data_IF_458462763281
#
_entry.id   IF_458462763281
#
_cell.length_a   1.000
_cell.length_b   1.000
_cell.length_c   1.000
_cell.angle_alpha   90.00
_cell.angle_beta   90.00
_cell.angle_gamma   90.00
#
_symmetry.space_group_name_H-M   'P 1'
#
loop_
_entity.id
_entity.type
_entity.pdbx_description
1 polymer ?
#
# COMPACT_ATOMS: atom_id res chain seq x y z
N UNK A 1 32.99 -0.01 -49.01
CA UNK A 1 34.25 0.74 -48.25
C UNK A 1 34.23 2.34 -48.57
N UNK A 2 33.06 2.66 -47.91
CA UNK A 2 32.92 4.37 -48.82
C UNK A 2 32.23 5.59 -47.91
N UNK A 3 31.81 4.79 -46.63
CA UNK A 3 31.17 5.59 -45.50
C UNK A 3 32.41 6.07 -44.61
N UNK A 4 33.42 5.50 -44.73
CA UNK A 4 34.54 5.87 -43.97
C UNK A 4 35.72 6.62 -43.12
N UNK A 5 35.00 8.30 -44.48
CA UNK A 5 35.68 9.12 -45.17
C UNK A 5 35.21 10.45 -44.86
N UNK A 6 33.79 10.76 -43.97
CA UNK A 6 33.13 11.83 -43.80
C UNK A 6 32.96 11.67 -42.45
N UNK A 7 33.00 10.88 -41.26
CA UNK A 7 33.12 11.03 -39.68
C UNK A 7 34.64 10.90 -39.22
N UNK A 8 34.57 11.92 -38.55
CA UNK A 8 35.78 11.20 -37.89
C UNK A 8 36.13 10.56 -37.00
N UNK A 9 37.58 10.23 -36.85
CA UNK A 9 38.04 8.47 -36.67
C UNK A 9 37.99 7.69 -35.21
N UNK A 10 36.85 8.05 -34.69
CA UNK A 10 36.14 7.83 -33.23
C UNK A 10 34.60 8.37 -33.40
N UNK A 11 33.67 7.98 -34.43
CA UNK A 11 32.26 8.00 -34.39
C UNK A 11 32.10 6.14 -33.31
N UNK A 12 32.10 6.80 -31.74
CA UNK A 12 31.14 5.81 -30.80
C UNK A 12 29.27 6.00 -31.49
N UNK A 13 28.72 4.38 -32.05
CA UNK A 13 27.55 4.66 -32.58
C UNK A 13 27.18 3.68 -30.76
N UNK A 14 25.98 4.75 -30.61
CA UNK A 14 25.39 4.23 -29.18
C UNK A 14 23.62 3.41 -30.10
N UNK A 15 23.79 2.36 -29.74
CA UNK A 15 22.46 1.45 -29.85
C UNK A 15 21.76 1.32 -28.86
N UNK A 16 20.35 1.54 -28.93
CA UNK A 16 19.43 1.54 -27.96
C UNK A 16 18.60 0.35 -27.94
N UNK A 17 18.45 -0.92 -27.61
CA UNK A 17 17.90 -1.53 -27.37
C UNK A 17 16.97 -1.85 -26.21
N UNK A 18 15.59 -2.31 -26.52
CA UNK A 18 14.31 -2.50 -25.50
C UNK A 18 14.31 -3.97 -25.46
N UNK A 19 13.92 -4.53 -24.28
CA UNK A 19 13.79 -5.86 -24.21
C UNK A 19 12.45 -6.35 -23.62
N UNK A 20 11.25 -7.36 -24.28
CA UNK A 20 10.30 -6.87 -23.81
C UNK A 20 9.92 -7.09 -22.06
N UNK A 21 11.07 -7.76 -21.19
CA UNK A 21 10.63 -8.18 -20.09
C UNK A 21 11.98 -7.85 -19.49
N UNK A 22 12.29 -7.31 -18.09
CA UNK A 22 13.09 -7.09 -17.37
C UNK A 22 14.62 -8.63 -17.19
N UNK A 23 13.31 -9.52 -16.75
CA UNK A 23 13.82 -11.24 -17.01
C UNK A 23 14.80 -11.61 -18.13
N UNK A 24 14.69 -10.89 -19.48
CA UNK A 24 15.11 -11.86 -20.78
C UNK A 24 16.20 -10.57 -21.01
N UNK A 25 16.11 -9.56 -19.82
CA UNK A 25 17.49 -8.46 -20.44
C UNK A 25 19.13 -9.34 -20.11
N UNK A 26 19.30 -9.88 -19.02
CA UNK A 26 20.88 -10.65 -19.53
C UNK A 26 20.97 -11.85 -20.66
N UNK A 27 19.64 -12.48 -20.61
CA UNK A 27 19.64 -13.53 -21.93
C UNK A 27 19.95 -12.63 -23.16
N UNK A 28 19.40 -11.97 -23.55
CA UNK A 28 19.55 -10.32 -24.61
C UNK A 28 20.67 -10.37 -24.87
N UNK A 29 21.19 -9.96 -23.68
CA UNK A 29 22.50 -9.16 -23.36
C UNK A 29 23.81 -9.92 -24.12
N UNK A 30 23.76 -11.48 -23.55
CA UNK A 30 24.39 -12.96 -24.46
C UNK A 30 23.82 -12.48 -25.90
N UNK A 31 22.96 -12.43 -26.22
CA UNK A 31 22.82 -13.31 -27.35
C UNK A 31 23.55 -12.25 -28.49
N UNK A 32 23.53 -10.63 -28.43
CA UNK A 32 23.80 -9.64 -28.63
C UNK A 32 24.97 -9.83 -28.47
N UNK A 33 25.84 -9.87 -27.44
CA UNK A 33 27.15 -10.28 -27.59
C UNK A 33 27.44 -11.05 -28.22
N UNK A 34 26.82 -12.13 -28.39
CA UNK A 34 27.23 -13.06 -29.26
C UNK A 34 26.92 -12.73 -31.17
N UNK A 35 26.35 -11.98 -31.26
CA UNK A 35 25.75 -12.05 -32.62
C UNK A 35 26.92 -10.58 -33.15
N UNK A 36 27.38 -9.49 -32.15
CA UNK A 36 27.88 -8.65 -32.25
C UNK A 36 29.84 -9.37 -32.49
N UNK A 37 30.11 -10.35 -31.55
CA UNK A 37 31.47 -10.87 -31.77
C UNK A 37 31.63 -11.33 -33.41
N UNK A 38 30.60 -12.08 -33.80
CA UNK A 38 30.43 -12.91 -35.00
C UNK A 38 30.86 -11.38 -36.30
N UNK A 39 29.83 -10.51 -35.83
CA UNK A 39 29.74 -9.04 -37.10
C UNK A 39 31.25 -8.90 -36.86
N UNK A 40 32.02 -8.66 -35.87
CA UNK A 40 33.11 -7.96 -35.35
C UNK A 40 34.21 -9.04 -35.87
N UNK A 41 34.00 -10.20 -36.61
CA UNK A 41 34.71 -11.17 -36.47
C UNK A 41 36.24 -11.43 -35.11
N UNK A 42 35.59 -11.51 -33.95
CA UNK A 42 36.56 -11.37 -32.79
C UNK A 42 36.50 -12.70 -32.62
N UNK A 43 38.13 -13.16 -32.34
CA UNK A 43 38.10 -14.58 -32.17
C UNK A 43 38.24 -14.54 -30.54
N UNK A 44 38.11 -15.98 -30.17
CA UNK A 44 37.23 -16.51 -29.00
C UNK A 44 37.79 -15.65 -27.69
N UNK A 45 39.32 -15.16 -27.99
CA UNK A 45 40.37 -15.11 -27.05
C UNK A 45 40.51 -13.27 -27.34
N UNK A 46 39.83 -12.35 -27.98
CA UNK A 46 40.41 -10.92 -28.28
C UNK A 46 39.54 -10.62 -27.10
N UNK A 47 39.76 -9.33 -26.89
CA UNK A 47 38.96 -8.52 -25.76
C UNK A 47 37.46 -8.11 -27.19
N UNK A 48 36.34 -7.84 -26.09
CA UNK A 48 35.22 -7.09 -26.68
C UNK A 48 35.96 -5.73 -27.22
N UNK A 49 35.66 -5.09 -28.67
CA UNK A 49 35.55 -3.66 -29.17
C UNK A 49 34.34 -2.74 -28.84
N UNK A 50 33.40 -3.86 -28.19
CA UNK A 50 32.12 -3.03 -28.07
C UNK A 50 31.75 -2.85 -26.23
N UNK A 51 30.90 -1.65 -25.97
CA UNK A 51 30.37 -1.72 -23.67
C UNK A 51 28.90 -2.48 -24.48
N UNK A 52 28.52 -3.41 -23.98
CA UNK A 52 26.82 -3.39 -23.49
C UNK A 52 26.84 -2.43 -21.90
N UNK A 53 25.82 -1.99 -22.04
CA UNK A 53 25.49 -1.52 -20.89
C UNK A 53 23.49 -1.69 -20.50
N UNK A 54 24.26 -2.88 -19.15
CA UNK A 54 22.87 -3.55 -18.18
C UNK A 54 22.08 -2.13 -17.44
N UNK A 55 20.96 -1.85 -18.77
CA UNK A 55 19.96 -0.78 -17.41
C UNK A 55 18.88 -1.35 -17.00
N UNK A 56 18.91 -2.99 -16.96
CA UNK A 56 17.79 -3.51 -16.43
C UNK A 56 18.01 -3.71 -14.52
N UNK A 57 19.70 -3.66 -14.57
CA UNK A 57 20.07 -3.90 -13.43
C UNK A 57 20.19 -2.48 -12.29
N UNK A 58 20.08 -1.21 -13.00
CA UNK A 58 19.60 0.34 -12.58
C UNK A 58 18.30 0.28 -11.88
N UNK A 59 17.00 -0.52 -12.83
CA UNK A 59 15.95 -0.25 -13.01
C UNK A 59 15.19 -0.92 -11.89
N UNK A 60 15.75 -2.32 -11.95
CA UNK A 60 15.47 -3.61 -11.10
C UNK A 60 15.88 -2.89 -9.25
N UNK A 61 17.24 -2.34 -9.27
CA UNK A 61 17.25 -1.13 -7.98
C UNK A 61 16.69 -0.64 -7.45
N UNK A 62 16.35 0.10 -8.14
CA UNK A 62 15.33 1.08 -7.95
C UNK A 62 13.96 0.66 -7.65
N UNK A 63 13.21 -0.36 -8.09
CA UNK A 63 12.40 -1.10 -8.05
C UNK A 63 12.24 -1.87 -6.55
N UNK A 64 13.17 -2.54 -6.48
CA UNK A 64 13.95 -3.32 -4.85
C UNK A 64 13.62 -2.30 -3.80
N UNK A 65 14.41 -0.81 -4.06
CA UNK A 65 14.10 0.15 -3.33
C UNK A 65 12.95 0.80 -2.80
N UNK A 66 12.49 1.15 -4.22
CA UNK A 66 10.69 1.52 -3.83
C UNK A 66 9.87 0.67 -3.35
N UNK A 67 9.99 -0.52 -3.54
CA UNK A 67 9.32 -2.00 -2.80
C UNK A 67 9.57 -1.99 -1.40
N UNK A 68 10.80 -1.42 -0.78
CA UNK A 68 11.53 -1.69 0.64
C UNK A 68 11.12 -0.57 1.31
N UNK A 69 10.52 0.81 0.82
CA UNK A 69 10.32 2.24 1.30
C UNK A 69 8.97 1.58 1.32
N UNK A 70 7.96 1.42 0.54
CA UNK A 70 6.76 0.61 0.53
C UNK A 70 6.10 0.03 1.50
N UNK A 71 7.10 -0.99 1.77
CA UNK A 71 7.13 -1.97 2.99
C UNK A 71 7.16 -1.33 4.32
N UNK A 72 8.25 -0.37 4.45
CA UNK A 72 8.81 0.39 5.85
C UNK A 72 7.32 1.58 5.70
N UNK A 73 6.88 2.30 4.93
CA UNK A 73 5.54 3.09 4.78
C UNK A 73 4.39 2.33 5.40
N UNK A 74 3.84 0.94 4.68
CA UNK A 74 3.18 -0.03 5.08
C UNK A 74 3.09 -0.37 6.63
N UNK A 75 3.85 -0.67 7.06
CA UNK A 75 4.16 -1.19 8.01
C UNK A 75 4.01 -0.03 8.88
N UNK A 76 4.68 1.36 9.08
CA UNK A 76 4.15 1.87 9.77
C UNK A 76 2.57 2.53 9.54
N UNK A 77 1.94 2.45 8.47
CA UNK A 77 0.51 2.59 8.27
C UNK A 77 0.15 1.60 9.49
N UNK A 78 0.13 0.35 9.42
CA UNK A 78 -0.30 -0.63 10.33
C UNK A 78 0.35 -0.40 11.99
N UNK A 79 0.70 -0.03 12.44
CA UNK A 79 0.92 0.69 13.48
C UNK A 79 0.04 1.60 14.00
N UNK A 80 0.48 2.51 12.98
CA UNK A 80 -1.40 4.01 13.17
C UNK A 80 -2.22 3.19 13.21
N UNK A 81 -2.74 2.44 12.17
CA UNK A 81 -4.15 1.59 12.52
C UNK A 81 -4.41 0.83 13.65
N UNK A 82 -3.64 0.13 14.19
CA UNK A 82 -3.87 -0.07 15.48
C UNK A 82 -3.89 0.61 16.55
N UNK A 83 -2.98 1.90 16.69
CA UNK A 83 -3.71 2.43 17.70
C UNK A 83 -4.87 3.34 17.46
N UNK A 84 -4.88 3.97 16.05
CA UNK A 84 -6.53 3.96 15.85
C UNK A 84 -7.48 3.67 16.55
N UNK A 85 -7.42 1.93 16.13
CA UNK A 85 -8.74 0.97 16.66
C UNK A 85 -8.40 0.80 18.08
N UNK A 86 -7.33 0.78 18.90
CA UNK A 86 -7.49 1.56 20.46
C UNK A 86 -8.32 2.44 20.62
N UNK A 87 -7.90 3.48 20.07
CA UNK A 87 -8.91 4.99 20.25
C UNK A 87 -9.99 4.47 20.16
N UNK A 88 -10.97 4.17 19.29
CA UNK A 88 -11.87 3.45 19.00
C UNK A 88 -12.69 2.74 19.76
N UNK A 89 -11.98 1.85 20.53
CA UNK A 89 -12.33 0.73 21.88
C UNK A 89 -12.32 1.91 22.83
N UNK A 90 -11.31 2.64 22.92
CA UNK A 90 -11.59 3.51 23.91
C UNK A 90 -12.79 4.25 24.31
N UNK A 91 -13.23 4.88 23.50
CA UNK A 91 -14.59 5.94 23.06
C UNK A 91 -15.70 5.15 23.11
N UNK A 92 -15.61 3.91 23.12
CA UNK A 92 -16.59 3.03 23.07
C UNK A 92 -16.82 2.20 24.26
N UNK A 93 -15.91 2.18 25.27
CA UNK A 93 -15.86 1.83 26.59
C UNK A 93 -16.54 2.70 27.44
N UNK A 94 -15.86 3.97 27.28
CA UNK A 94 -16.68 5.24 27.69
C UNK A 94 -18.22 5.18 27.24
N UNK A 95 -18.62 5.36 26.23
CA UNK A 95 -19.85 5.57 25.85
C UNK A 95 -21.15 4.13 26.38
N UNK A 96 -20.35 2.96 26.72
CA UNK A 96 -21.10 1.78 26.56
C UNK A 96 -21.18 2.28 28.59
N UNK A 97 -20.34 2.69 29.07
CA UNK A 97 -20.20 3.35 30.60
C UNK A 97 -21.23 4.41 30.90
N UNK A 98 -21.28 5.32 30.10
CA UNK A 98 -22.26 6.54 30.29
C UNK A 98 -23.52 6.14 30.25
N UNK A 99 -23.44 5.18 28.61
CA UNK A 99 -25.25 4.43 28.51
C UNK A 99 -25.25 3.28 29.48
N UNK A 100 -24.80 3.37 30.46
CA UNK A 100 -24.86 1.62 31.11
C UNK A 100 -26.30 1.65 32.09
N UNK A 101 -26.98 3.02 32.01
CA UNK A 101 -28.64 2.44 33.03
C UNK A 101 -29.39 2.49 31.85
N UNK A 102 -29.41 3.45 30.37
CA UNK A 102 -30.30 2.93 29.37
C UNK A 102 -30.27 1.43 28.71
N UNK A 103 -29.32 0.55 28.85
CA UNK A 103 -28.78 -0.22 28.67
C UNK A 103 -29.18 -1.15 29.40
N UNK A 104 -29.64 -1.01 30.58
CA UNK A 104 -29.90 -1.75 31.80
C UNK A 104 -31.67 -1.36 31.72
N UNK A 105 -32.70 -0.39 31.51
CA UNK A 105 -33.82 -0.22 31.54
C UNK A 105 -33.94 -1.18 29.81
N UNK A 106 -33.34 -1.10 28.54
CA UNK A 106 -33.69 -1.90 27.70
C UNK A 106 -33.47 -3.44 27.70
N UNK A 107 -32.73 -4.05 28.74
CA UNK A 107 -32.39 -5.15 29.01
C UNK A 107 -33.89 -5.67 30.25
N UNK A 108 -34.18 -5.01 30.65
CA UNK A 108 -35.24 -5.40 31.46
C UNK A 108 -36.42 -5.27 31.04
N UNK A 109 -36.17 -4.63 29.80
CA UNK A 109 -37.48 -4.85 29.17
C UNK A 109 -38.15 -5.86 28.19
N UNK A 110 -36.94 -6.45 28.10
CA UNK A 110 -36.61 -7.77 27.58
C UNK A 110 -36.05 -7.43 26.23
N UNK A 111 -34.84 -7.01 26.19
CA UNK A 111 -34.24 -6.39 25.03
C UNK A 111 -33.24 -7.58 24.66
N UNK A 112 -32.85 -8.87 24.02
CA UNK A 112 -31.75 -9.54 23.66
C UNK A 112 -30.62 -9.26 23.81
N UNK A 113 -29.37 -10.16 24.43
CA UNK A 113 -28.33 -9.30 24.44
C UNK A 113 -27.60 -8.83 22.45
N UNK A 114 -27.83 -9.64 21.55
CA UNK A 114 -27.53 -9.62 20.34
C UNK A 114 -28.03 -7.93 20.15
N UNK A 115 -28.97 -7.79 20.21
CA UNK A 115 -29.84 -6.47 19.72
C UNK A 115 -29.03 -5.33 20.78
N UNK A 116 -28.13 -5.33 21.40
CA UNK A 116 -27.33 -4.57 22.45
C UNK A 116 -25.63 -4.23 21.13
N UNK A 117 -25.60 -5.60 21.03
CA UNK A 117 -24.28 -6.16 20.65
C UNK A 117 -24.67 -5.39 18.83
N UNK A 118 -25.44 -5.85 18.02
CA UNK A 118 -25.78 -5.40 16.81
C UNK A 118 -25.32 -3.77 16.64
N UNK A 119 -26.21 -3.13 18.35
CA UNK A 119 -26.38 -1.68 18.07
C UNK A 119 -24.91 -1.03 18.00
N UNK A 120 -24.32 -1.69 19.12
CA UNK A 120 -23.00 -0.84 19.47
C UNK A 120 -21.53 -1.27 18.14
N UNK A 121 -21.72 -2.64 17.71
CA UNK A 121 -21.38 -2.73 16.28
C UNK A 121 -21.31 -1.87 15.50
N UNK A 122 -22.43 -1.64 15.40
CA UNK A 122 -22.90 -0.43 13.81
C UNK A 122 -22.58 0.79 14.14
N UNK A 123 -22.65 1.12 15.95
CA UNK A 123 -21.76 2.49 15.73
C UNK A 123 -20.37 2.54 15.73
N UNK A 124 -19.49 1.46 16.22
CA UNK A 124 -18.25 1.25 15.52
C UNK A 124 -17.63 1.66 13.84
N UNK A 125 -18.33 0.84 13.55
CA UNK A 125 -18.42 0.72 11.88
C UNK A 125 -19.05 2.16 11.53
N UNK A 126 -19.82 2.75 11.81
CA UNK A 126 -20.00 4.00 11.38
C UNK A 126 -18.85 4.72 11.61
N UNK A 127 -18.63 4.83 12.71
CA UNK A 127 -17.36 5.62 12.87
C UNK A 127 -15.91 5.32 11.95
N UNK A 128 -15.83 4.13 12.09
CA UNK A 128 -14.41 3.95 11.14
C UNK A 128 -14.68 3.99 9.69
N UNK A 129 -15.99 4.13 9.34
CA UNK A 129 -16.41 4.58 7.59
C UNK A 129 -16.15 5.73 7.60
N UNK A 130 -16.94 6.56 8.72
CA UNK A 130 -16.22 8.33 8.37
C UNK A 130 -15.37 8.53 8.86
N UNK A 131 -14.50 7.77 9.75
CA UNK A 131 -12.49 7.92 9.72
C UNK A 131 -12.17 7.49 8.16
N UNK A 132 -12.57 6.83 7.31
CA UNK A 132 -12.11 6.11 6.40
C UNK A 132 -12.23 7.12 5.74
N UNK A 133 -13.84 7.84 5.37
CA UNK A 133 -14.24 8.95 3.96
C UNK A 133 -13.11 9.98 4.75
N UNK A 134 -13.27 10.20 5.90
CA UNK A 134 -12.71 11.88 6.02
C UNK A 134 -11.22 11.54 5.67
N UNK A 135 -10.48 10.17 5.91
CA UNK A 135 -8.95 9.83 5.41
C UNK A 135 -8.69 10.03 4.11
N UNK A 136 -9.96 9.21 3.43
CA UNK A 136 -9.52 9.34 1.98
C UNK A 136 -9.61 11.08 0.66
N UNK A 137 -10.61 11.74 1.63
CA UNK A 137 -10.87 12.61 1.38
C UNK A 137 -9.43 14.01 1.50
N UNK A 138 -8.79 13.87 2.66
CA UNK A 138 -7.65 14.27 3.37
C UNK A 138 -6.23 13.80 2.25
N UNK A 139 -6.32 12.38 1.99
CA UNK A 139 -5.28 11.60 1.06
C UNK A 139 -5.65 12.73 -0.45
N UNK A 140 -7.15 12.57 -0.81
CA UNK A 140 -7.17 12.66 -2.10
C UNK A 140 -6.70 14.28 -2.39
N UNK A 141 -6.78 15.20 -1.33
CA UNK A 141 -6.35 16.83 -1.48
C UNK A 141 -4.86 17.05 -1.10
N UNK A 142 -4.18 15.83 -0.06
CA UNK A 142 -2.79 15.85 -0.18
C UNK A 142 -1.98 15.83 -1.52
N UNK A 143 -2.75 14.67 -2.63
CA UNK A 143 -2.21 13.75 -3.82
C UNK A 143 -2.14 15.23 -4.71
N UNK A 144 -3.62 15.80 -4.69
CA UNK A 144 -3.36 17.39 -5.60
C UNK A 144 -2.10 18.62 -5.33
N UNK A 145 -1.93 18.44 -3.99
CA UNK A 145 -0.56 19.48 -3.19
C UNK A 145 0.49 18.90 -4.17
N UNK A 146 0.49 17.77 -4.19
CA UNK A 146 1.82 17.20 -4.41
C UNK A 146 1.65 16.96 -6.02
N UNK A 147 0.56 16.80 -6.88
CA UNK A 147 0.73 17.21 -8.41
C UNK A 147 1.21 18.38 -8.65
N UNK A 148 1.17 19.32 -7.98
CA UNK A 148 2.06 20.47 -7.91
C UNK A 148 3.34 20.90 -7.94
N UNK A 149 3.79 19.40 -8.00
CA UNK A 149 5.58 19.25 -7.38
C UNK A 149 5.96 18.31 -8.43
N UNK A 150 7.43 18.35 -8.54
CA UNK A 150 7.98 17.78 -9.73
C UNK A 150 7.83 16.13 -9.25
N UNK A 151 6.96 15.43 -8.05
CA UNK A 151 6.93 14.31 -7.78
C UNK A 151 5.36 13.78 -8.88
N UNK A 152 5.94 12.93 -9.65
CA UNK A 152 4.71 11.58 -10.16
C UNK A 152 3.96 10.85 -9.72
N UNK A 153 2.79 10.91 -8.60
CA UNK A 153 2.23 10.06 -8.16
C UNK A 153 1.36 9.61 -8.77
N UNK A 154 0.75 8.16 -9.06
CA UNK A 154 -0.28 7.97 -9.91
C UNK A 154 -1.24 7.45 -8.99
N UNK A 155 -2.42 7.92 -8.73
CA UNK A 155 -3.21 7.38 -7.99
C UNK A 155 -3.56 5.56 -8.08
N UNK A 156 -3.17 4.81 -6.96
CA UNK A 156 -3.62 3.58 -7.46
C UNK A 156 -4.75 3.14 -6.95
N UNK A 157 -5.83 3.02 -7.15
CA UNK A 157 -7.78 2.75 -7.47
C UNK A 157 -7.64 1.92 -5.50
N UNK A 158 -7.11 0.51 -5.86
CA UNK A 158 -6.62 -0.99 -5.61
C UNK A 158 -6.12 -0.16 -3.67
N UNK A 159 -5.12 0.49 -4.04
CA UNK A 159 -4.72 1.19 -2.54
C UNK A 159 -5.96 1.71 -1.90
N UNK A 160 -6.56 2.78 -2.49
CA UNK A 160 -7.56 3.28 -1.76
C UNK A 160 -8.83 2.30 -0.85
N UNK A 161 -8.79 1.39 -1.63
CA UNK A 161 -9.85 -0.10 -1.69
C UNK A 161 -9.13 -0.48 -0.54
N UNK A 162 -7.78 -0.77 -0.26
CA UNK A 162 -6.97 -1.55 0.73
C UNK A 162 -7.13 -0.86 2.22
N UNK A 163 -7.14 0.59 2.16
CA UNK A 163 -7.39 1.34 2.90
C UNK A 163 -8.26 1.97 4.01
N UNK A 164 -9.86 1.45 2.88
CA UNK A 164 -10.91 1.83 3.36
C UNK A 164 -11.49 0.55 4.21
N UNK A 165 -11.14 -0.79 3.16
CA UNK A 165 -11.49 -2.20 3.96
C UNK A 165 -10.87 -2.36 5.46
N UNK A 166 -9.16 -2.03 5.30
CA UNK A 166 -8.84 -2.30 6.38
C UNK A 166 -8.84 -1.22 7.45
N UNK A 167 -9.38 0.02 7.67
CA UNK A 167 -10.00 0.92 8.61
C UNK A 167 -11.39 0.23 8.84
N UNK A 168 -12.24 -0.24 8.18
CA UNK A 168 -13.89 -1.05 8.46
C UNK A 168 -13.47 -2.12 9.54
N UNK A 169 -12.20 -3.09 9.14
CA UNK A 169 -12.02 -4.25 9.65
C UNK A 169 -11.72 -3.85 11.18
N UNK A 170 -10.65 -2.86 11.34
CA UNK A 170 -9.90 -2.45 12.41
C UNK A 170 -11.15 -1.95 13.72
N UNK A 171 -12.10 -1.49 13.14
CA UNK A 171 -13.11 -0.79 13.22
C UNK A 171 -14.11 -2.04 14.27
N UNK A 172 -13.97 -3.17 13.49
CA UNK A 172 -15.31 -3.94 13.54
C UNK A 172 -14.48 -4.60 14.77
N UNK A 173 -12.72 -5.14 14.43
CA UNK A 173 -12.57 -5.60 15.44
C UNK A 173 -11.89 -5.10 16.59
N UNK A 174 -11.62 -4.19 16.90
CA UNK A 174 -11.72 -3.38 18.63
C UNK A 174 -13.14 -2.74 18.82
N UNK A 175 -13.82 -2.86 18.43
CA UNK A 175 -15.38 -2.25 18.78
C UNK A 175 -16.54 -3.17 19.13
N UNK A 176 -16.25 -4.71 18.79
CA UNK A 176 -15.94 -5.66 19.08
C UNK A 176 -16.24 -6.14 20.27
N UNK A 177 -15.47 -6.21 21.31
CA UNK A 177 -15.14 -5.91 22.88
C UNK A 177 -15.92 -4.95 23.78
N UNK A 178 -15.75 -4.04 23.50
CA UNK A 178 -17.31 -3.03 23.82
C UNK A 178 -18.25 -3.39 23.74
N UNK A 179 -18.65 -3.64 22.53
CA UNK A 179 -20.38 -3.93 22.36
C UNK A 179 -20.28 -5.21 22.63
N UNK A 180 -19.54 -6.10 22.92
CA UNK A 180 -20.06 -7.63 23.54
C UNK A 180 -20.00 -7.03 25.57
N UNK A 181 -19.14 -6.26 25.93
CA UNK A 181 -18.93 -5.96 27.02
C UNK A 181 -20.59 -5.45 27.47
N UNK A 182 -20.91 -4.03 26.17
CA UNK A 182 -22.36 -4.02 26.52
C UNK A 182 -23.66 -4.97 26.30
N UNK A 183 -23.48 -5.73 25.87
CA UNK A 183 -24.01 -6.89 26.00
C UNK A 183 -24.21 -8.25 26.91
N UNK A 184 -23.35 -8.18 27.70
CA UNK A 184 -22.79 -8.88 28.80
C UNK A 184 -23.53 -7.92 30.21
N UNK A 185 -23.93 -6.76 30.02
CA UNK A 185 -24.16 -6.09 31.25
C UNK A 185 -25.34 -6.60 31.94
N UNK A 186 -25.60 -6.84 33.51
CA UNK A 186 -26.69 -7.32 34.03
C UNK A 186 -27.90 -6.54 34.50
N UNK A 187 -28.78 -6.33 34.21
CA UNK A 187 -29.92 -5.34 34.34
C UNK A 187 -30.25 -4.77 35.42
N UNK A 188 -29.59 -5.90 36.65
CA UNK A 188 -29.86 -5.72 38.13
C UNK A 188 -29.30 -4.42 38.51
N UNK A 189 -28.02 -4.76 38.56
CA UNK A 189 -26.74 -4.00 38.60
C UNK A 189 -26.63 -2.79 37.60
N UNK A 190 -26.69 -2.89 36.60
CA UNK A 190 -26.92 -1.33 35.99
C UNK A 190 -28.12 -0.08 36.56
N UNK A 191 -29.22 -0.47 37.45
CA UNK A 191 -29.97 0.23 37.47
C UNK A 191 -29.98 0.14 39.38
N UNK A 192 -28.74 0.01 39.65
CA UNK A 192 -28.76 0.07 41.17
C UNK A 192 -27.40 1.47 41.29
#
# INVERSE_FOLDING_TARGET
MAERYVLGSDAMVFLNVEAVDLQSIPAAMEDIRKILRVEHNLKSNEADDFMLRDMGTVVSSATSSSRTMSFLLGSVAAVVLVVGGIGIMNIMLISVQERTKEIGIRKAVGAKPYHILSQFLFEAIILSVLAAAIGLVVAGGAMILIANSNLSIVPAWWGFMMAFFSSVLIGVFFGYYPAKKAAALNPVEALR
#
